data_IF_330059456661
#
_entry.id   IF_330059456661
#
_cell.length_a   1.000
_cell.length_b   1.000
_cell.length_c   1.000
_cell.angle_alpha   90.00
_cell.angle_beta   90.00
_cell.angle_gamma   90.00
#
_symmetry.space_group_name_H-M   'P 1'
#
loop_
_entity.id
_entity.type
_entity.pdbx_description
1 polymer ?
#
# COMPACT_ATOMS: atom_id res chain seq x y z
N UNK A 1 7.60 12.91 18.67
CA UNK A 1 7.14 12.59 17.24
C UNK A 1 6.85 11.15 17.19
N UNK A 2 6.01 10.54 17.43
CA UNK A 2 6.49 8.83 17.45
C UNK A 2 6.11 8.20 15.81
N UNK A 3 6.95 7.83 15.48
CA UNK A 3 7.46 7.06 14.20
C UNK A 3 7.03 6.18 14.11
N UNK A 4 5.47 5.66 14.06
CA UNK A 4 5.45 4.49 14.02
C UNK A 4 5.56 3.60 12.30
N UNK A 5 7.11 3.86 12.40
CA UNK A 5 7.20 3.10 10.54
C UNK A 5 6.26 1.51 11.27
N UNK A 6 5.59 1.23 11.07
CA UNK A 6 5.36 -0.27 10.41
C UNK A 6 6.23 -1.00 9.84
N UNK A 7 7.33 -1.48 10.21
CA UNK A 7 8.46 -2.59 9.97
C UNK A 7 7.27 -3.59 8.89
N UNK A 8 7.62 -3.72 8.02
CA UNK A 8 6.98 -4.79 6.81
C UNK A 8 6.99 -6.13 7.67
N UNK A 9 5.66 -6.35 8.55
CA UNK A 9 5.33 -7.62 9.49
C UNK A 9 6.17 -8.65 8.45
N UNK A 10 7.50 -9.31 8.68
CA UNK A 10 7.97 -10.24 8.40
C UNK A 10 7.04 -11.62 8.91
N UNK A 11 6.03 -11.73 8.04
CA UNK A 11 5.46 -12.89 8.17
C UNK A 11 4.60 -13.10 6.57
N UNK A 12 4.39 -14.40 6.71
CA UNK A 12 3.09 -14.52 5.23
C UNK A 12 2.38 -13.94 5.48
N UNK A 13 1.20 -13.53 3.94
CA UNK A 13 -0.01 -13.08 4.31
C UNK A 13 -0.83 -14.66 4.46
N UNK A 14 -2.09 -14.30 4.59
CA UNK A 14 -3.01 -15.45 4.42
C UNK A 14 -2.95 -16.28 2.86
N UNK A 15 -2.81 -17.60 2.99
CA UNK A 15 -2.09 -18.15 2.18
C UNK A 15 -0.79 -18.42 1.40
N UNK A 16 0.08 -17.65 1.67
CA UNK A 16 1.46 -17.83 1.75
C UNK A 16 2.44 -18.69 2.49
N UNK A 17 3.09 -19.36 1.87
CA UNK A 17 4.10 -20.56 2.48
C UNK A 17 5.36 -20.42 2.42
N UNK A 18 6.35 -20.58 3.57
CA UNK A 18 7.48 -20.93 2.54
C UNK A 18 8.30 -19.19 2.89
N UNK A 19 9.56 -18.93 2.62
CA UNK A 19 9.87 -17.75 2.60
C UNK A 19 9.22 -16.64 2.16
N UNK A 20 9.21 -15.41 2.76
CA UNK A 20 8.58 -14.34 3.01
C UNK A 20 9.29 -13.60 1.41
N UNK A 21 8.76 -13.23 0.34
CA UNK A 21 9.37 -12.39 -0.65
C UNK A 21 9.57 -10.92 -0.29
N UNK A 22 10.93 -10.27 -0.95
CA UNK A 22 10.84 -8.59 -0.93
C UNK A 22 9.57 -8.20 -0.86
N UNK A 23 9.21 -7.50 -0.07
CA UNK A 23 8.18 -6.37 0.06
C UNK A 23 8.61 -4.98 -0.47
N UNK A 24 8.01 -3.95 -1.40
CA UNK A 24 8.68 -2.94 -1.26
C UNK A 24 7.48 -2.16 -1.07
N UNK A 25 7.41 -0.82 -0.03
CA UNK A 25 6.43 0.05 0.06
C UNK A 25 5.82 0.34 -0.87
N UNK A 26 4.54 0.37 -1.07
CA UNK A 26 3.46 0.63 -2.37
C UNK A 26 3.35 2.51 -2.19
N UNK A 27 3.80 3.34 -1.42
CA UNK A 27 3.74 4.72 -1.07
C UNK A 27 4.86 5.50 -0.55
N UNK A 28 4.91 6.26 -1.30
CA UNK A 28 6.33 7.50 -1.19
C UNK A 28 6.08 8.92 -1.14
N UNK A 29 6.75 9.59 -0.81
CA UNK A 29 6.70 10.81 -1.46
C UNK A 29 7.66 11.26 -2.20
N UNK A 30 7.63 12.44 -2.91
CA UNK A 30 8.80 12.94 -3.20
C UNK A 30 8.18 14.48 -3.76
N UNK A 31 9.18 15.49 -3.39
CA UNK A 31 8.68 17.38 -3.17
C UNK A 31 7.67 17.50 -2.51
N UNK A 32 6.93 16.96 -1.24
CA UNK A 32 6.37 17.25 -0.20
C UNK A 32 5.03 16.91 -0.90
N UNK A 33 5.08 15.93 -2.02
CA UNK A 33 3.65 15.28 -2.14
C UNK A 33 3.56 13.58 -2.32
N UNK A 34 2.38 13.14 -2.04
CA UNK A 34 2.64 11.94 -2.13
C UNK A 34 1.87 11.04 -3.43
N UNK A 35 2.77 9.71 -3.33
CA UNK A 35 2.49 8.74 -4.39
C UNK A 35 1.75 7.03 -3.70
N UNK A 36 1.57 6.83 -4.74
CA UNK A 36 1.72 5.15 -4.25
C UNK A 36 1.73 4.31 -6.30
N UNK A 37 2.51 3.34 -6.03
CA UNK A 37 2.95 2.39 -6.69
C UNK A 37 2.07 1.63 -6.99
N UNK A 38 1.82 0.39 -8.09
CA UNK A 38 1.07 -0.53 -8.30
C UNK A 38 2.29 -1.55 -8.65
N UNK A 39 1.61 -2.73 -8.82
CA UNK A 39 2.90 -4.13 -9.21
C UNK A 39 3.23 -3.56 -10.87
N UNK A 40 2.71 -3.31 -11.35
CA UNK A 40 3.03 -2.74 -12.93
C UNK A 40 3.69 -2.02 -13.31
N UNK A 41 3.93 -1.26 -12.20
CA UNK A 41 5.03 0.20 -12.14
C UNK A 41 3.83 1.08 -12.24
N UNK A 42 2.76 1.45 -12.15
CA UNK A 42 1.70 2.12 -11.90
C UNK A 42 2.06 3.39 -11.05
N UNK A 43 2.41 4.52 -11.28
CA UNK A 43 2.41 5.84 -10.68
C UNK A 43 1.24 6.37 -10.80
N UNK A 44 0.34 6.54 -9.04
CA UNK A 44 -0.94 7.53 -8.61
C UNK A 44 -0.32 8.43 -7.63
N UNK A 45 -0.89 10.10 -8.13
CA UNK A 45 -0.42 11.28 -7.61
C UNK A 45 -0.34 12.07 -8.10
N UNK A 46 0.06 12.92 -7.85
CA UNK A 46 0.62 13.68 -6.56
C UNK A 46 -0.64 13.65 -5.67
N UNK A 47 -0.59 13.51 -4.21
CA UNK A 47 -1.63 14.18 -3.25
C UNK A 47 -0.86 14.41 -2.25
N UNK A 48 -1.83 15.31 -1.53
CA UNK A 48 -1.61 16.23 -0.62
C UNK A 48 -0.99 15.82 0.63
N UNK A 49 -1.16 14.21 1.00
CA UNK A 49 -1.07 14.07 1.82
C UNK A 49 -0.92 12.11 2.14
N UNK A 50 -0.43 11.26 3.13
CA UNK A 50 0.28 10.06 3.24
C UNK A 50 -1.23 9.64 3.63
N UNK A 51 -2.40 9.77 3.69
CA UNK A 51 -3.82 9.79 4.27
C UNK A 51 -4.71 9.67 2.60
N UNK A 52 -4.17 10.55 1.85
CA UNK A 52 -5.13 10.71 0.91
C UNK A 52 -4.80 9.39 0.02
N UNK A 53 -3.26 9.58 -0.37
CA UNK A 53 -2.49 8.25 -0.91
C UNK A 53 -2.91 6.80 -0.49
N UNK A 54 -3.14 6.86 0.75
CA UNK A 54 -4.10 5.12 0.96
C UNK A 54 -4.89 5.21 0.72
N UNK A 55 -6.27 6.08 0.86
CA UNK A 55 -6.96 6.21 0.69
C UNK A 55 -7.57 5.60 -0.80
N UNK A 56 -6.91 6.65 -1.57
CA UNK A 56 -6.60 6.22 -3.20
C UNK A 56 -6.56 5.27 -3.52
N UNK A 57 -5.12 4.03 -2.65
CA UNK A 57 -4.76 2.90 -3.14
C UNK A 57 -5.94 1.76 -2.69
N UNK A 58 -6.15 1.88 -1.44
CA UNK A 58 -7.50 1.18 -0.90
C UNK A 58 -8.55 1.22 -2.46
N UNK A 59 -9.04 2.57 -2.95
CA UNK A 59 -9.74 2.40 -3.97
C UNK A 59 -9.84 1.79 -5.13
N UNK A 60 -8.68 1.90 -5.59
CA UNK A 60 -7.32 1.38 -6.69
C UNK A 60 -7.77 -0.50 -6.46
N UNK A 61 -7.15 -0.98 -5.29
CA UNK A 61 -7.49 -2.28 -5.23
C UNK A 61 -9.01 -2.80 -5.13
N UNK A 62 -10.18 -2.19 -4.45
CA UNK A 62 -11.02 -2.57 -4.52
C UNK A 62 -11.80 -3.13 -5.99
N UNK A 63 -11.43 -1.25 -6.72
CA UNK A 63 -11.61 -1.72 -7.98
C UNK A 63 -10.83 -3.20 -9.14
N UNK A 64 -9.83 -3.58 -8.45
CA UNK A 64 -9.57 -4.48 -9.16
C UNK A 64 -9.86 -5.62 -8.64
N UNK A 65 -10.73 -6.03 -7.61
CA UNK A 65 -11.57 -7.03 -7.30
C UNK A 65 -10.72 -7.74 -5.73
N UNK A 66 -9.39 -7.37 -5.66
CA UNK A 66 -8.22 -7.42 -4.46
C UNK A 66 -8.82 -7.64 -3.03
N UNK A 67 -9.51 -6.93 -2.64
CA UNK A 67 -10.33 -6.30 -1.51
C UNK A 67 -11.53 -6.33 -1.41
N UNK A 68 -11.92 -7.59 -1.10
CA UNK A 68 -12.90 -8.07 -0.66
C UNK A 68 -13.51 -7.06 0.76
N UNK A 69 -14.85 -6.35 0.48
CA UNK A 69 -15.00 -6.00 1.87
C UNK A 69 -16.16 -7.40 2.46
N UNK A 70 -15.51 -7.57 3.75
CA UNK A 70 -16.29 -7.88 4.56
C UNK A 70 -17.34 -7.61 4.62
N UNK A 71 -18.78 -7.82 4.33
CA UNK A 71 -19.97 -7.43 4.59
C UNK A 71 -20.12 -7.67 5.91
N UNK A 72 -20.08 -6.79 6.79
CA UNK A 72 -20.87 -6.82 7.82
C UNK A 72 -22.14 -6.36 8.24
#
# INVERSE_FOLDING_TARGET
MNKHVTEPLNQNRYGEQGNIPARKKRIYSLNNEWYFLTREYGVFGPYSSLVKAQQELKLYMRRLGIVRTAIS
#
